data_IF_466815126658
#
_entry.id   IF_466815126658
#
_cell.length_a   1.000
_cell.length_b   1.000
_cell.length_c   1.000
_cell.angle_alpha   90.00
_cell.angle_beta   90.00
_cell.angle_gamma   90.00
#
_symmetry.space_group_name_H-M   'P 1'
#
loop_
_entity.id
_entity.type
_entity.pdbx_description
1 polymer ?
#
# COMPACT_ATOMS: atom_id res chain seq x y z
N UNK A 1 18.07 -8.56 -8.86
CA UNK A 1 17.56 -9.03 -7.58
C UNK A 1 16.09 -7.84 -7.49
N UNK A 2 15.33 -8.39 -8.04
CA UNK A 2 13.54 -7.83 -8.26
C UNK A 2 13.93 -6.63 -6.86
N UNK A 3 13.74 -5.02 -6.73
CA UNK A 3 13.67 -4.36 -6.11
C UNK A 3 12.11 -4.71 -5.14
N UNK A 4 11.45 -5.00 -4.24
CA UNK A 4 10.51 -5.03 -3.69
C UNK A 4 9.53 -3.78 -4.41
N UNK A 5 8.26 -3.31 -5.16
CA UNK A 5 7.82 -2.46 -5.70
C UNK A 5 7.26 -1.41 -4.47
N UNK A 6 7.19 -0.35 -4.84
CA UNK A 6 7.35 0.80 -3.63
C UNK A 6 5.75 0.28 -3.08
N UNK A 7 5.52 0.71 -1.97
CA UNK A 7 4.31 0.75 -1.46
C UNK A 7 2.95 1.52 -1.95
N UNK A 8 1.80 1.16 -2.53
CA UNK A 8 0.62 1.92 -3.08
C UNK A 8 0.47 3.29 -2.29
N UNK A 9 0.24 4.34 -3.17
CA UNK A 9 -0.13 5.42 -2.67
C UNK A 9 -0.98 6.28 -3.17
N UNK A 10 -2.23 6.45 -2.13
CA UNK A 10 -3.44 7.16 -2.53
C UNK A 10 -3.51 7.36 -3.38
N UNK A 11 -2.38 8.46 -4.47
CA UNK A 11 -2.37 8.84 -5.78
C UNK A 11 -1.99 7.70 -6.75
N UNK A 12 -1.67 6.31 -6.31
CA UNK A 12 -1.85 5.11 -7.52
C UNK A 12 -3.62 4.68 -7.81
N UNK A 13 -4.69 5.42 -7.00
CA UNK A 13 -5.88 4.88 -7.23
C UNK A 13 -6.50 6.34 -7.82
N UNK A 14 -6.78 5.78 -9.25
CA UNK A 14 -7.58 6.67 -10.76
C UNK A 14 -8.60 6.66 -10.23
N UNK A 15 -9.24 5.42 -9.99
CA UNK A 15 -10.29 4.98 -9.45
C UNK A 15 -11.26 5.04 -8.14
N UNK A 16 -12.51 5.44 -8.56
CA UNK A 16 -13.16 5.15 -7.50
C UNK A 16 -13.52 3.72 -6.88
N UNK A 17 -13.65 3.20 -5.57
CA UNK A 17 -13.73 2.09 -5.21
C UNK A 17 -15.24 1.79 -5.64
N UNK A 18 -15.57 0.36 -6.19
CA UNK A 18 -17.07 0.10 -6.55
C UNK A 18 -17.58 -0.10 -5.36
N UNK A 19 -16.84 -0.41 -4.10
CA UNK A 19 -17.61 -1.33 -2.54
C UNK A 19 -17.86 -0.16 -1.86
N UNK A 20 -16.78 0.56 -1.18
CA UNK A 20 -16.95 1.61 -0.57
C UNK A 20 -17.27 2.79 -0.80
N UNK A 21 -17.34 3.13 -2.53
CA UNK A 21 -17.45 4.25 -3.43
C UNK A 21 -15.85 5.42 -2.49
N UNK A 22 -14.90 5.39 -2.10
CA UNK A 22 -13.94 5.94 -1.86
C UNK A 22 -13.25 6.71 -3.25
N UNK A 23 -13.58 8.09 -3.18
CA UNK A 23 -12.36 8.67 -4.17
C UNK A 23 -11.67 8.39 -4.67
N UNK A 24 -11.39 8.56 -5.85
CA UNK A 24 -10.00 8.36 -6.76
C UNK A 24 -8.77 9.46 -5.63
N UNK A 25 -7.62 9.37 -6.05
CA UNK A 25 -6.58 9.80 -4.51
C UNK A 25 -6.84 9.62 -3.57
N UNK A 26 -7.41 8.72 -3.02
CA UNK A 26 -7.99 8.18 -1.65
C UNK A 26 -8.19 6.81 -1.50
N UNK A 27 -7.79 5.84 0.03
CA UNK A 27 -7.54 4.31 0.11
C UNK A 27 -9.43 3.93 1.05
N UNK A 28 -9.67 3.08 0.81
CA UNK A 28 -10.45 2.18 0.84
C UNK A 28 -10.83 2.73 2.42
N UNK A 29 -12.29 2.82 3.07
CA UNK A 29 -12.84 2.84 3.75
C UNK A 29 -12.34 1.16 5.12
N UNK A 30 -12.18 1.46 6.14
CA UNK A 30 -12.09 0.13 7.19
C UNK A 30 -12.48 -1.15 6.91
N UNK A 31 -14.04 -0.68 6.40
CA UNK A 31 -15.04 -1.53 6.17
C UNK A 31 -14.67 -2.47 4.78
N UNK A 32 -13.98 -1.81 4.08
CA UNK A 32 -14.24 -2.12 2.77
C UNK A 32 -13.02 -3.39 2.71
N UNK A 33 -13.85 -4.52 2.34
CA UNK A 33 -13.25 -6.20 2.18
C UNK A 33 -12.57 -6.24 0.88
N UNK A 34 -12.64 -5.42 -0.23
CA UNK A 34 -12.54 -5.22 -1.81
C UNK A 34 -11.28 -4.11 -2.14
N UNK A 35 -11.02 -3.42 -1.44
CA UNK A 35 -10.15 -2.51 -2.02
C UNK A 35 -8.82 -2.38 -0.59
N UNK A 36 -8.10 -1.37 -1.05
CA UNK A 36 -7.00 -1.16 -0.43
C UNK A 36 -7.14 -0.12 0.91
N UNK A 37 -6.81 -0.43 2.03
CA UNK A 37 -7.16 0.44 2.90
C UNK A 37 -5.87 1.49 3.92
N UNK A 38 -6.74 2.29 4.42
CA UNK A 38 -5.22 2.71 4.91
C UNK A 38 -4.26 1.61 5.85
N UNK A 39 -5.00 0.55 6.36
CA UNK A 39 -4.31 -0.48 7.55
C UNK A 39 -3.73 -1.02 6.65
N UNK A 40 -4.00 -1.72 5.24
CA UNK A 40 -2.71 -2.71 4.45
C UNK A 40 -1.84 -1.23 3.99
N UNK A 41 -1.78 -0.16 3.48
CA UNK A 41 -1.04 0.99 3.21
C UNK A 41 -0.22 0.61 4.25
N UNK A 42 -0.35 1.05 5.67
CA UNK A 42 0.39 0.64 6.91
C UNK A 42 1.02 -0.17 7.33
N UNK A 43 0.67 -1.72 7.05
CA UNK A 43 1.02 -2.80 6.67
C UNK A 43 2.29 -2.90 5.69
N UNK A 44 1.54 -2.53 4.69
CA UNK A 44 2.94 -2.43 3.55
C UNK A 44 3.77 -1.63 3.53
N UNK A 45 3.62 -0.39 3.89
CA UNK A 45 5.05 0.58 4.29
C UNK A 45 6.32 -0.05 5.64
N UNK A 46 5.24 -0.78 6.58
CA UNK A 46 5.97 -1.44 7.48
C UNK A 46 6.51 -2.57 7.07
N UNK A 47 6.16 -3.41 6.28
CA UNK A 47 7.03 -4.85 5.57
C UNK A 47 7.88 -3.83 4.84
N UNK A 48 7.98 -3.09 4.02
CA UNK A 48 8.81 -2.46 3.19
C UNK A 48 9.83 -1.61 3.85
N UNK A 49 9.58 -1.25 5.51
CA UNK A 49 10.71 -0.67 5.62
C UNK A 49 11.95 -1.83 6.76
N UNK A 50 10.73 -2.38 7.11
CA UNK A 50 11.74 -4.01 7.34
C UNK A 50 12.32 -4.78 6.26
N UNK A 51 12.03 -4.78 5.19
CA UNK A 51 12.83 -4.96 3.80
C UNK A 51 13.81 -4.18 3.23
N UNK A 52 13.81 -2.81 3.78
CA UNK A 52 14.87 -2.27 3.48
C UNK A 52 16.36 -2.03 4.33
N UNK A 53 16.00 -2.28 5.72
CA UNK A 53 16.65 -2.69 6.89
C UNK A 53 16.92 -3.37 6.25
N UNK A 54 16.26 -4.95 6.14
CA UNK A 54 17.21 -6.17 5.59
C UNK A 54 17.97 -6.10 4.94
N UNK A 55 18.55 -5.26 4.06
CA UNK A 55 19.28 -5.03 2.87
C UNK A 55 20.34 -6.15 3.56
N UNK A 56 21.12 -7.04 2.81
CA UNK A 56 22.49 -7.89 3.22
C UNK A 56 23.31 -6.95 3.87
N UNK A 57 24.33 -7.23 4.84
CA UNK A 57 25.37 -6.08 4.41
C UNK A 57 26.49 -7.18 3.31
N UNK A 58 26.86 -5.56 2.39
CA UNK A 58 27.75 -5.80 1.02
C UNK A 58 28.49 -6.73 1.58
N UNK A 59 29.27 -7.57 0.49
CA UNK A 59 30.19 -8.52 0.33
C UNK A 59 31.85 -7.12 0.71
#
# INVERSE_FOLDING_TARGET
MSIPPPPFEPADFDERCETCHAPPGQLCQAWCDTGYTAEDARADAERHDAHRDAKPPAP
#
